data_IF_572160158673
#
_entry.id   IF_572160158673
#
_cell.length_a   1.000
_cell.length_b   1.000
_cell.length_c   1.000
_cell.angle_alpha   90.00
_cell.angle_beta   90.00
_cell.angle_gamma   90.00
#
_symmetry.space_group_name_H-M   'P 1'
#
loop_
_entity.id
_entity.type
_entity.pdbx_description
1 polymer ?
#
# COMPACT_ATOMS: atom_id res chain seq x y z
N UNK A 1 -40.42 63.16 7.89
CA UNK A 1 -40.71 63.23 8.90
C UNK A 1 -40.55 62.15 9.84
N UNK A 2 -39.93 62.26 11.05
CA UNK A 2 -38.97 61.88 11.98
C UNK A 2 -38.79 60.74 12.52
N UNK A 3 -38.00 60.03 12.69
CA UNK A 3 -37.08 59.26 13.53
C UNK A 3 -37.58 57.56 13.70
N UNK A 4 -36.34 56.95 13.50
CA UNK A 4 -36.06 55.76 15.17
C UNK A 4 -35.17 55.37 14.26
N UNK A 5 -33.82 55.59 15.32
CA UNK A 5 -32.65 55.02 15.30
C UNK A 5 -32.51 53.99 15.93
N UNK A 6 -31.80 53.02 15.74
CA UNK A 6 -31.11 52.21 17.21
C UNK A 6 -29.37 52.41 17.09
N UNK A 7 -28.77 52.05 17.87
CA UNK A 7 -27.59 52.54 18.06
C UNK A 7 -26.31 52.28 17.56
N UNK A 8 -25.30 52.67 17.62
CA UNK A 8 -23.92 52.76 16.96
C UNK A 8 -22.91 51.71 17.55
N UNK A 9 -21.99 51.10 16.98
CA UNK A 9 -20.91 50.82 17.27
C UNK A 9 -20.41 49.26 16.67
N UNK A 10 -19.66 49.09 15.94
CA UNK A 10 -18.79 48.26 15.93
C UNK A 10 -17.62 48.02 14.74
N UNK A 11 -16.70 49.13 13.32
CA UNK A 11 -16.12 48.68 12.87
C UNK A 11 -14.74 49.12 13.04
N UNK A 12 -13.38 48.92 12.94
CA UNK A 12 -13.21 47.07 12.32
C UNK A 12 -11.30 47.34 13.07
N UNK A 13 -11.00 46.10 13.10
CA UNK A 13 -9.80 46.18 13.67
C UNK A 13 -9.46 44.22 12.87
N UNK A 14 -8.17 44.53 11.87
CA UNK A 14 -7.64 43.85 11.24
C UNK A 14 -6.58 43.26 12.04
N UNK A 15 -6.35 41.98 12.13
CA UNK A 15 -5.35 41.47 13.27
C UNK A 15 -5.05 40.21 12.48
N UNK A 16 -4.20 40.52 11.71
CA UNK A 16 -3.25 39.57 11.00
C UNK A 16 -2.50 38.66 11.79
N UNK A 17 -3.03 36.76 11.99
CA UNK A 17 -2.78 35.60 12.28
C UNK A 17 -2.24 35.29 11.55
N UNK A 18 -0.58 35.02 11.06
CA UNK A 18 -0.24 34.41 10.18
C UNK A 18 0.18 32.99 11.20
N UNK A 19 -0.79 32.48 10.77
CA UNK A 19 -0.84 30.84 11.56
C UNK A 19 0.57 30.35 10.34
N UNK A 20 1.92 30.58 10.62
CA UNK A 20 3.11 30.20 10.07
C UNK A 20 2.73 28.29 9.91
N UNK A 21 2.61 27.86 9.10
CA UNK A 21 3.90 26.15 8.88
C UNK A 21 3.86 25.20 9.59
N UNK A 22 2.49 24.64 8.86
CA UNK A 22 3.03 23.07 10.10
C UNK A 22 3.11 22.39 8.38
N UNK A 23 4.63 22.34 8.12
CA UNK A 23 5.15 21.17 7.30
C UNK A 23 5.55 19.97 8.47
N UNK A 24 4.32 19.30 8.59
CA UNK A 24 4.37 17.88 9.22
C UNK A 24 4.78 16.91 8.25
N UNK A 25 5.64 16.66 8.14
CA UNK A 25 6.30 15.30 7.64
C UNK A 25 5.84 14.29 8.17
N UNK A 26 5.12 13.11 7.75
CA UNK A 26 4.80 12.18 8.37
C UNK A 26 5.54 11.74 8.89
N UNK A 27 6.06 12.07 10.22
CA UNK A 27 7.02 11.51 10.99
C UNK A 27 7.17 10.03 10.70
N UNK A 28 7.78 9.24 10.50
CA UNK A 28 8.04 7.61 9.93
C UNK A 28 7.03 6.92 11.36
N UNK A 29 5.80 6.42 10.67
CA UNK A 29 5.15 5.52 12.02
C UNK A 29 5.95 4.72 12.77
N UNK A 30 5.97 4.40 13.69
CA UNK A 30 6.91 3.78 14.63
C UNK A 30 6.82 2.45 14.11
N UNK A 31 7.86 2.02 13.59
CA UNK A 31 8.05 0.38 13.49
C UNK A 31 7.91 -0.05 14.52
N UNK A 32 6.39 -1.12 14.90
CA UNK A 32 5.59 -1.63 15.89
C UNK A 32 6.63 -2.80 15.51
N UNK A 33 7.43 -3.73 16.54
CA UNK A 33 7.82 -5.01 16.57
C UNK A 33 6.29 -6.01 15.42
N UNK A 34 6.71 -5.42 14.31
CA UNK A 34 6.15 -6.92 12.96
C UNK A 34 6.90 -8.40 13.06
N UNK A 35 6.01 -9.32 12.94
CA UNK A 35 6.49 -10.54 12.63
C UNK A 35 7.39 -10.46 11.60
N UNK A 36 8.46 -10.46 11.12
CA UNK A 36 8.69 -11.16 9.79
C UNK A 36 8.82 -12.41 9.47
N UNK A 37 8.26 -12.63 8.45
CA UNK A 37 7.74 -13.88 7.72
C UNK A 37 8.71 -13.99 6.68
N UNK A 38 9.40 -15.19 7.45
CA UNK A 38 10.64 -16.04 6.54
C UNK A 38 10.95 -17.80 6.13
N UNK A 39 11.90 -17.31 4.83
CA UNK A 39 12.09 -18.48 4.30
C UNK A 39 11.75 -19.72 4.89
N UNK A 40 11.20 -21.24 4.42
CA UNK A 40 11.35 -22.15 5.10
C UNK A 40 10.28 -22.27 5.93
N UNK A 41 9.09 -22.00 6.22
CA UNK A 41 7.44 -21.92 7.19
C UNK A 41 6.90 -21.96 5.61
N UNK A 42 5.55 -22.43 5.65
CA UNK A 42 4.08 -22.01 5.40
C UNK A 42 3.26 -20.44 5.71
N UNK A 43 3.13 -20.18 4.89
CA UNK A 43 2.57 -18.82 4.94
C UNK A 43 1.03 -18.36 4.37
N UNK A 44 0.43 -18.35 4.83
CA UNK A 44 -0.66 -18.57 3.72
C UNK A 44 -1.67 -17.35 4.72
N UNK A 45 -2.53 -16.55 3.94
CA UNK A 45 -3.31 -15.32 4.10
C UNK A 45 -4.64 -15.05 3.40
N UNK A 46 -5.56 -15.64 3.68
CA UNK A 46 -6.79 -14.64 2.55
C UNK A 46 -7.66 -13.89 2.77
N UNK A 47 -7.64 -12.31 2.05
CA UNK A 47 -8.53 -11.03 2.71
C UNK A 47 -10.02 -11.41 1.61
N UNK A 48 -10.98 -10.91 2.31
CA UNK A 48 -11.91 -10.40 1.51
C UNK A 48 -11.96 -9.10 1.54
N UNK A 49 -11.48 -8.50 0.42
CA UNK A 49 -11.37 -7.01 0.19
C UNK A 49 -12.56 -6.83 -0.83
N UNK A 50 -12.99 -5.47 -0.90
CA UNK A 50 -13.95 -4.77 -1.89
C UNK A 50 -12.77 -4.66 -3.26
N UNK A 51 -14.01 -3.93 -3.94
CA UNK A 51 -13.03 -3.66 -5.41
C UNK A 51 -12.14 -2.77 -5.61
N UNK A 52 -11.99 -1.68 -4.70
CA UNK A 52 -11.43 -0.40 -4.54
C UNK A 52 -9.98 -0.92 -4.19
N UNK A 53 -10.25 -2.04 -2.80
CA UNK A 53 -8.83 -1.67 -1.99
C UNK A 53 -7.91 -2.75 -2.65
N UNK A 54 -8.71 -4.10 -3.05
CA UNK A 54 -7.95 -4.86 -4.37
C UNK A 54 -7.10 -4.54 -5.46
N UNK A 55 -8.08 -3.17 -6.01
CA UNK A 55 -7.47 -2.40 -6.87
C UNK A 55 -6.07 -1.94 -6.47
N UNK A 56 -6.35 -1.40 -5.40
CA UNK A 56 -5.14 -0.31 -4.78
C UNK A 56 -3.83 -0.94 -4.92
N UNK A 57 -4.07 -2.23 -4.16
CA UNK A 57 -3.33 -3.57 -3.58
C UNK A 57 -2.13 -4.31 -4.99
N UNK A 58 -3.21 -3.93 -5.99
CA UNK A 58 -2.87 -4.58 -7.44
C UNK A 58 -1.80 -3.65 -7.77
N UNK A 59 -2.19 -2.10 -8.20
CA UNK A 59 -1.23 -0.99 -8.62
C UNK A 59 -0.11 -1.14 -7.37
N UNK A 60 -0.36 -1.06 -6.16
CA UNK A 60 0.86 -1.25 -5.55
C UNK A 60 1.98 -2.07 -5.84
N UNK A 61 1.74 -3.38 -5.99
CA UNK A 61 2.19 -4.46 -6.23
C UNK A 61 2.69 -4.05 -7.52
N UNK A 62 2.34 -3.85 -8.79
CA UNK A 62 2.49 -3.73 -9.95
C UNK A 62 3.64 -2.65 -10.38
N UNK A 63 4.05 -2.10 -9.41
CA UNK A 63 4.87 -0.71 -9.50
C UNK A 63 6.06 -1.06 -9.02
N UNK A 64 5.87 -2.53 -7.82
CA UNK A 64 7.05 -3.06 -6.89
C UNK A 64 7.79 -3.80 -8.23
N UNK A 65 6.83 -4.71 -8.69
CA UNK A 65 7.64 -5.47 -9.90
C UNK A 65 8.03 -4.96 -11.14
N UNK A 66 7.56 -3.49 -11.91
CA UNK A 66 8.20 -2.54 -12.49
C UNK A 66 9.92 -2.46 -11.98
N UNK A 67 9.75 -2.31 -10.93
CA UNK A 67 10.72 -1.24 -10.69
C UNK A 67 12.03 -1.98 -9.82
N UNK A 68 11.69 -2.64 -9.15
CA UNK A 68 12.72 -4.04 -8.05
C UNK A 68 12.47 -5.39 -9.05
N UNK A 69 13.66 -6.26 -8.32
CA UNK A 69 13.40 -8.14 -8.32
C UNK A 69 13.44 -8.42 -6.39
N UNK A 70 12.35 -7.45 -5.99
CA UNK A 70 11.68 -7.37 -4.68
C UNK A 70 10.54 -7.00 -4.50
N UNK A 71 9.75 -7.66 -3.55
CA UNK A 71 8.33 -7.09 -3.51
C UNK A 71 8.57 -7.43 -2.20
N UNK A 72 7.62 -6.73 -1.19
CA UNK A 72 7.42 -6.01 -0.03
C UNK A 72 6.26 -6.18 0.61
N UNK A 73 5.62 -6.97 1.35
CA UNK A 73 4.11 -6.55 2.04
C UNK A 73 4.20 -6.37 3.18
N UNK A 74 3.44 -5.65 3.35
CA UNK A 74 3.44 -5.42 5.16
C UNK A 74 2.12 -4.78 5.93
N UNK A 75 1.72 -5.81 6.86
CA UNK A 75 0.90 -5.15 7.18
C UNK A 75 0.79 -4.69 8.78
N UNK A 76 0.19 -4.03 10.02
CA UNK A 76 0.00 -3.91 11.59
C UNK A 76 1.31 -4.79 12.07
N UNK A 77 0.65 -6.08 11.34
CA UNK A 77 1.47 -7.25 11.96
C UNK A 77 2.71 -7.81 12.09
N UNK A 78 2.60 -8.07 10.75
CA UNK A 78 3.94 -8.93 10.25
C UNK A 78 4.35 -8.02 8.61
N UNK A 79 5.57 -8.32 8.28
CA UNK A 79 6.40 -7.81 7.18
C UNK A 79 7.15 -9.29 6.56
N UNK A 80 6.67 -9.47 5.01
CA UNK A 80 6.89 -10.24 4.48
C UNK A 80 7.99 -9.80 2.92
N UNK A 81 9.18 -9.99 3.50
CA UNK A 81 10.20 -9.39 2.36
C UNK A 81 10.21 -10.71 1.18
N UNK A 82 10.36 -10.29 0.28
CA UNK A 82 10.32 -11.86 -0.66
C UNK A 82 11.10 -11.33 -2.23
N UNK A 83 12.23 -11.83 -2.50
CA UNK A 83 13.25 -11.53 -3.54
C UNK A 83 12.87 -12.26 -4.48
N UNK A 84 12.77 -12.24 -5.85
CA UNK A 84 12.03 -12.92 -7.15
C UNK A 84 12.93 -13.37 -8.20
N UNK A 85 12.35 -14.02 -8.85
CA UNK A 85 13.53 -14.36 -10.28
C UNK A 85 12.29 -13.84 -11.16
N UNK A 86 13.01 -14.97 -12.53
CA UNK A 86 12.13 -14.75 -13.56
C UNK A 86 12.54 -16.61 -14.52
N UNK A 87 11.49 -16.90 -14.85
CA UNK A 87 10.50 -16.27 -15.47
C UNK A 87 8.95 -16.07 -14.26
N UNK A 88 8.25 -15.23 -14.32
CA UNK A 88 7.22 -15.02 -13.59
C UNK A 88 6.05 -15.51 -14.19
N UNK A 89 5.09 -16.16 -13.57
CA UNK A 89 4.03 -17.30 -14.05
C UNK A 89 2.61 -15.91 -13.82
N UNK A 90 1.73 -15.93 -14.57
CA UNK A 90 0.27 -15.14 -14.15
C UNK A 90 -0.90 -16.30 -15.04
N UNK A 91 -1.66 -16.70 -14.31
CA UNK A 91 -2.45 -17.38 -14.92
C UNK A 91 -3.81 -16.55 -14.94
N UNK A 92 -4.59 -16.57 -15.62
CA UNK A 92 -6.23 -16.31 -15.67
C UNK A 92 -7.13 -17.73 -15.93
N UNK A 93 -7.86 -17.94 -15.00
CA UNK A 93 -8.70 -18.82 -15.01
C UNK A 93 -10.65 -17.95 -15.25
N UNK A 94 -11.43 -18.52 -15.86
CA UNK A 94 -12.50 -18.26 -15.82
C UNK A 94 -13.36 -19.60 -16.27
N UNK A 95 -14.42 -19.45 -15.19
CA UNK A 95 -15.53 -20.34 -14.91
C UNK A 95 -16.83 -19.79 -15.33
N UNK A 96 -17.44 -20.05 -16.26
CA UNK A 96 -18.54 -19.26 -16.88
C UNK A 96 -19.86 -20.38 -16.92
N UNK A 97 -19.85 -21.22 -16.22
CA UNK A 97 -21.26 -22.32 -16.06
C UNK A 97 -21.91 -22.09 -14.73
N UNK A 98 -23.00 -21.96 -14.13
CA UNK A 98 -23.68 -21.23 -13.35
C UNK A 98 -23.53 -20.17 -12.65
N UNK A 99 -22.20 -20.28 -11.78
CA UNK A 99 -21.92 -19.03 -11.22
C UNK A 99 -20.60 -18.50 -11.71
N UNK A 100 -20.46 -17.49 -12.35
CA UNK A 100 -19.34 -17.03 -12.87
C UNK A 100 -18.29 -16.77 -12.01
N UNK A 101 -17.01 -17.55 -12.45
CA UNK A 101 -15.92 -16.52 -11.73
C UNK A 101 -14.59 -16.87 -12.59
N UNK A 102 -13.81 -15.62 -12.01
CA UNK A 102 -12.29 -15.03 -12.80
C UNK A 102 -11.82 -15.40 -11.71
N UNK A 103 -10.66 -15.98 -11.81
CA UNK A 103 -9.28 -16.04 -11.10
C UNK A 103 -7.69 -15.44 -11.60
N UNK A 104 -7.73 -14.54 -10.98
CA UNK A 104 -5.98 -14.70 -12.11
C UNK A 104 -4.87 -14.74 -10.63
N UNK A 105 -3.66 -15.60 -10.68
CA UNK A 105 -3.00 -16.07 -9.91
C UNK A 105 -1.32 -15.59 -10.75
N UNK A 106 -0.65 -14.97 -9.82
CA UNK A 106 0.52 -14.81 -9.77
C UNK A 106 1.75 -15.20 -9.10
N UNK A 107 2.14 -16.07 -9.93
CA UNK A 107 3.76 -17.31 -8.92
C UNK A 107 4.84 -16.57 -9.43
N UNK A 108 5.40 -16.11 -8.25
CA UNK A 108 6.61 -15.49 -8.36
C UNK A 108 7.92 -16.06 -7.84
N UNK A 109 8.90 -17.14 -8.92
CA UNK A 109 9.57 -17.91 -8.21
C UNK A 109 10.95 -17.41 -7.56
N UNK A 110 11.72 -17.82 -6.41
CA UNK A 110 12.21 -17.39 -5.39
C UNK A 110 13.41 -17.05 -5.75
N UNK A 111 14.11 -16.17 -5.94
CA UNK A 111 15.48 -15.83 -6.42
C UNK A 111 16.25 -16.78 -5.94
N UNK A 112 17.24 -17.55 -6.62
CA UNK A 112 18.39 -18.38 -6.47
C UNK A 112 19.56 -17.73 -6.67
N UNK A 113 20.40 -17.01 -5.29
CA UNK A 113 21.99 -16.69 -5.64
C UNK A 113 22.86 -18.12 -5.67
N UNK A 114 22.36 -18.90 -5.73
CA UNK A 114 23.62 -19.90 -5.94
C UNK A 114 24.57 -19.87 -7.35
N UNK A 115 25.90 -19.56 -6.94
CA UNK A 115 26.64 -19.77 -8.03
C UNK A 115 26.97 -21.65 -8.22
N UNK A 116 27.26 -21.68 -9.67
CA UNK A 116 27.58 -23.29 -9.79
C UNK A 116 28.95 -23.19 -9.31
N UNK A 117 29.60 -24.67 -8.57
CA UNK A 117 30.80 -25.30 -8.22
C UNK A 117 31.62 -24.60 -9.65
N UNK A 118 33.14 -24.51 -9.10
CA UNK A 118 34.10 -24.78 -10.04
C UNK A 118 34.77 -26.12 -10.23
N UNK A 119 34.67 -26.11 -11.36
CA UNK A 119 35.25 -27.49 -11.62
C UNK A 119 37.06 -27.74 -11.81
N UNK A 120 37.92 -28.06 -10.47
CA UNK A 120 39.74 -28.14 -10.81
C UNK A 120 39.64 -29.72 -11.77
#
# INVERSE_FOLDING_TARGET
MTDRSPPADAEPEAGADVEAESDIDPAPEPTADRTTVRSGRNFEEHYRLDASEAGDFLIELGEQLRGSDEVRLVTDEWELPFAFGEPIELEIDFEGVGEPELEIELELPGRTDDSAPTVE
#
